data_IF_359347405829
#
_entry.id   IF_359347405829
#
_cell.length_a   1.000
_cell.length_b   1.000
_cell.length_c   1.000
_cell.angle_alpha   90.00
_cell.angle_beta   90.00
_cell.angle_gamma   90.00
#
_symmetry.space_group_name_H-M   'P 1'
#
loop_
_entity.id
_entity.type
_entity.pdbx_description
1 polymer ?
#
# COMPACT_ATOMS: atom_id res chain seq x y z
N UNK A 1 5.83 -10.31 21.11
CA UNK A 1 6.75 -10.89 21.13
C UNK A 1 7.61 -10.92 19.40
N UNK A 2 8.77 -10.77 19.48
CA UNK A 2 8.87 -10.18 18.20
C UNK A 2 10.33 -11.39 17.87
N UNK A 3 9.88 -12.67 17.72
CA UNK A 3 10.86 -13.12 16.87
C UNK A 3 10.78 -12.92 15.04
N UNK A 4 12.11 -13.08 15.32
CA UNK A 4 12.07 -12.28 13.76
C UNK A 4 11.80 -13.75 12.90
N UNK A 5 10.95 -13.29 11.74
CA UNK A 5 10.21 -14.59 10.98
C UNK A 5 11.90 -14.78 9.68
N UNK A 6 11.67 -16.30 9.68
CA UNK A 6 13.01 -16.21 8.78
C UNK A 6 12.62 -16.44 7.30
N UNK A 7 12.52 -15.99 6.51
CA UNK A 7 12.39 -16.27 4.93
C UNK A 7 13.22 -17.44 4.43
N UNK A 8 12.20 -18.50 3.94
CA UNK A 8 13.05 -19.74 3.60
C UNK A 8 13.13 -19.45 1.71
N UNK A 9 13.74 -20.35 1.29
CA UNK A 9 13.92 -20.28 -0.40
C UNK A 9 12.66 -20.40 -0.66
N UNK A 10 11.90 -21.63 0.19
CA UNK A 10 10.49 -21.72 -0.56
C UNK A 10 9.51 -20.47 -0.28
N UNK A 11 9.35 -20.22 0.51
CA UNK A 11 8.80 -18.42 0.45
C UNK A 11 8.97 -17.41 -0.35
N UNK A 12 10.66 -17.84 -1.20
CA UNK A 12 10.26 -16.61 -1.93
C UNK A 12 9.97 -17.08 -3.30
N UNK A 13 9.98 -18.23 -3.62
CA UNK A 13 9.45 -19.17 -4.68
C UNK A 13 8.10 -18.30 -4.55
N UNK A 14 7.65 -18.98 -3.16
CA UNK A 14 5.92 -18.69 -3.39
C UNK A 14 5.41 -16.99 -3.72
N UNK A 15 6.22 -15.99 -2.87
CA UNK A 15 6.17 -14.69 -3.22
C UNK A 15 6.91 -14.09 -4.54
N UNK A 16 7.27 -14.65 -5.29
CA UNK A 16 7.57 -14.78 -6.50
C UNK A 16 6.41 -14.99 -7.27
N UNK A 17 5.89 -15.63 -7.55
CA UNK A 17 4.71 -16.39 -7.93
C UNK A 17 3.56 -15.33 -7.73
N UNK A 18 3.17 -15.31 -6.30
CA UNK A 18 2.15 -14.43 -5.85
C UNK A 18 2.18 -13.07 -6.56
N UNK A 19 3.36 -12.57 -6.36
CA UNK A 19 3.75 -11.12 -6.96
C UNK A 19 3.42 -10.74 -8.29
N UNK A 20 3.58 -12.04 -9.15
CA UNK A 20 3.22 -11.78 -10.41
C UNK A 20 2.14 -11.78 -11.00
N UNK A 21 1.00 -13.20 -10.03
CA UNK A 21 -0.11 -13.38 -10.35
C UNK A 21 -0.78 -14.02 -8.73
N UNK A 22 -1.14 -12.87 -7.66
CA UNK A 22 -1.75 -13.23 -6.60
C UNK A 22 -3.40 -13.78 -6.94
N UNK A 23 -3.93 -14.36 -8.07
CA UNK A 23 -4.60 -15.37 -8.50
C UNK A 23 -4.46 -16.65 -8.04
N UNK A 24 -3.15 -16.84 -8.15
CA UNK A 24 -2.70 -18.44 -8.24
C UNK A 24 -3.48 -19.35 -6.79
N UNK A 25 -3.48 -19.99 -7.53
CA UNK A 25 -4.14 -21.14 -6.30
C UNK A 25 -3.33 -21.80 -5.70
N UNK A 26 -3.34 -22.14 -4.39
CA UNK A 26 -1.93 -22.97 -3.87
C UNK A 26 -1.95 -24.12 -4.71
N UNK A 27 -2.79 -24.75 -5.35
CA UNK A 27 -2.19 -25.90 -6.33
C UNK A 27 -1.34 -25.62 -7.59
N UNK A 28 -1.87 -24.91 -8.21
CA UNK A 28 -1.31 -23.98 -8.99
C UNK A 28 0.19 -23.32 -9.01
N UNK A 29 0.36 -22.57 -7.63
CA UNK A 29 1.51 -22.26 -7.06
C UNK A 29 2.41 -23.47 -6.87
N UNK A 30 1.96 -24.81 -6.17
CA UNK A 30 2.59 -26.34 -6.03
C UNK A 30 3.14 -27.02 -7.24
N UNK A 31 2.75 -26.96 -8.24
CA UNK A 31 2.62 -27.30 -9.37
C UNK A 31 4.15 -26.58 -10.22
N UNK A 32 4.09 -25.66 -9.93
CA UNK A 32 4.97 -24.19 -10.31
C UNK A 32 6.02 -24.18 -10.10
N UNK A 33 6.20 -24.82 -8.62
CA UNK A 33 7.66 -24.84 -7.89
C UNK A 33 7.86 -25.96 -7.06
N UNK A 34 7.00 -27.58 -7.84
CA UNK A 34 7.66 -28.73 -7.36
C UNK A 34 7.33 -28.96 -5.56
N UNK A 35 6.40 -28.62 -5.00
CA UNK A 35 5.61 -28.60 -4.01
C UNK A 35 4.49 -29.18 -3.82
N UNK A 36 3.12 -29.47 -2.33
CA UNK A 36 2.57 -29.23 -2.22
C UNK A 36 1.76 -28.67 -2.09
N UNK A 37 0.33 -28.60 -2.24
CA UNK A 37 -0.93 -27.49 -2.00
C UNK A 37 -0.81 -27.34 -0.30
N UNK A 38 -0.29 -28.13 0.45
CA UNK A 38 -0.57 -28.09 1.50
C UNK A 38 0.93 -27.06 2.35
N UNK A 39 1.91 -27.57 1.79
CA UNK A 39 3.07 -27.00 2.03
C UNK A 39 2.74 -25.33 1.82
N UNK A 40 2.51 -24.88 0.33
CA UNK A 40 2.07 -24.08 -0.06
C UNK A 40 0.86 -23.17 1.15
N UNK A 41 0.15 -23.33 1.41
CA UNK A 41 -0.92 -23.12 2.41
C UNK A 41 -0.12 -22.58 3.65
N UNK A 42 0.36 -23.62 4.48
CA UNK A 42 0.92 -23.21 5.50
C UNK A 42 1.99 -22.34 5.25
N UNK A 43 2.82 -22.06 4.72
CA UNK A 43 4.09 -20.85 4.24
C UNK A 43 3.11 -19.75 4.08
N UNK A 44 2.24 -19.80 2.93
CA UNK A 44 1.29 -18.27 3.06
C UNK A 44 1.01 -17.85 4.12
N UNK A 45 0.16 -18.64 4.45
CA UNK A 45 -0.46 -18.24 5.85
C UNK A 45 0.44 -17.42 7.01
N UNK A 46 1.73 -18.72 7.27
CA UNK A 46 3.08 -18.19 8.27
C UNK A 46 3.64 -16.59 7.77
N UNK A 47 3.19 -16.74 6.38
CA UNK A 47 3.83 -15.27 5.66
C UNK A 47 3.28 -14.20 6.08
N UNK A 48 1.83 -14.28 6.27
CA UNK A 48 0.47 -13.51 6.35
C UNK A 48 0.56 -13.08 8.11
N UNK A 49 0.80 -14.27 8.56
CA UNK A 49 0.57 -13.85 10.39
C UNK A 49 1.71 -13.55 10.46
N UNK A 50 2.80 -13.25 10.18
CA UNK A 50 4.51 -12.88 10.13
C UNK A 50 4.54 -10.97 9.91
N UNK A 51 3.25 -11.09 9.07
CA UNK A 51 3.22 -9.03 8.17
C UNK A 51 4.25 -9.26 6.98
N UNK A 52 5.03 -10.47 6.40
CA UNK A 52 5.52 -10.53 5.44
C UNK A 52 4.80 -10.35 3.89
N UNK A 53 3.21 -10.99 4.07
CA UNK A 53 2.51 -10.78 3.04
C UNK A 53 1.16 -10.13 3.94
N UNK A 54 1.31 -8.52 3.72
CA UNK A 54 0.72 -7.44 3.98
C UNK A 54 -1.63 -7.85 3.52
N UNK A 55 -1.30 -7.98 2.44
CA UNK A 55 -2.82 -8.01 1.74
C UNK A 55 -2.69 -8.12 0.21
N UNK A 56 -3.75 -8.81 -0.42
CA UNK A 56 -3.98 -8.67 -1.84
C UNK A 56 -4.68 -7.60 -2.14
N UNK A 57 -4.30 -6.96 -3.01
CA UNK A 57 -5.16 -6.05 -3.33
C UNK A 57 -5.55 -5.82 -4.92
N UNK A 58 -6.68 -5.09 -5.20
CA UNK A 58 -7.36 -4.96 -6.56
C UNK A 58 -7.12 -3.92 -7.21
N UNK A 59 -5.92 -3.86 -8.43
CA UNK A 59 -5.87 -2.86 -9.33
C UNK A 59 -6.68 -2.48 -10.15
N UNK A 60 -7.77 -1.38 -9.84
CA UNK A 60 -8.59 -1.14 -10.93
C UNK A 60 -8.18 0.39 -11.63
N UNK A 61 -8.34 0.55 -13.12
CA UNK A 61 -8.72 1.56 -14.05
C UNK A 61 -10.26 2.44 -13.09
N UNK A 62 -9.21 3.54 -12.72
CA UNK A 62 -10.15 4.26 -12.37
C UNK A 62 -10.84 5.29 -13.04
N UNK A 63 -10.70 5.74 -14.09
CA UNK A 63 -11.12 6.22 -15.63
C UNK A 63 -12.58 5.55 -15.92
N UNK A 64 -12.20 4.24 -16.14
CA UNK A 64 -13.70 3.26 -16.78
C UNK A 64 -14.64 3.33 -15.64
N UNK A 65 -14.27 3.77 -14.44
CA UNK A 65 -15.04 3.57 -13.23
C UNK A 65 -15.98 4.80 -12.70
N UNK A 66 -15.64 6.08 -14.09
CA UNK A 66 -15.89 7.36 -13.91
C UNK A 66 -15.74 8.04 -12.55
N UNK A 67 -14.35 7.07 -12.21
CA UNK A 67 -13.78 7.97 -11.06
C UNK A 67 -12.62 8.97 -11.03
N UNK A 68 -11.74 9.93 -10.74
CA UNK A 68 -11.27 10.99 -10.59
C UNK A 68 -9.25 10.68 -10.54
N UNK A 69 -9.41 11.89 -11.50
CA UNK A 69 -7.57 11.34 -11.56
C UNK A 69 -7.03 11.04 -10.51
N UNK A 70 -6.01 10.65 -10.63
CA UNK A 70 -4.90 10.12 -9.45
C UNK A 70 -3.92 11.63 -9.60
N UNK A 71 -3.67 12.08 -8.66
CA UNK A 71 -3.01 13.36 -8.46
C UNK A 71 -1.46 13.05 -7.60
N UNK A 72 -0.38 13.76 -7.69
CA UNK A 72 0.56 13.75 -7.07
C UNK A 72 0.54 15.41 -6.40
N UNK A 73 0.63 15.18 -4.83
CA UNK A 73 0.31 16.64 -3.97
C UNK A 73 1.86 16.37 -3.56
N UNK A 74 2.68 17.69 -2.94
CA UNK A 74 3.74 18.02 -2.50
C UNK A 74 3.06 18.62 -0.98
N UNK A 75 3.44 18.41 -0.22
CA UNK A 75 3.09 19.29 1.02
C UNK A 75 4.26 19.75 1.81
N UNK A 76 4.28 20.82 2.71
CA UNK A 76 5.67 21.44 3.22
C UNK A 76 4.24 22.02 5.01
N UNK A 77 5.18 20.90 5.57
CA UNK A 77 4.79 21.80 6.87
C UNK A 77 5.41 23.34 7.27
N UNK A 78 4.31 24.17 8.13
CA UNK A 78 5.13 25.41 8.37
C UNK A 78 6.09 25.49 9.88
N UNK A 79 5.64 24.13 10.51
CA UNK A 79 5.83 23.36 11.85
C UNK A 79 6.41 22.44 11.84
N UNK A 80 7.75 22.02 12.01
CA UNK A 80 8.12 20.23 12.05
C UNK A 80 7.98 20.34 13.99
N UNK A 81 7.06 20.70 14.52
CA UNK A 81 6.91 19.72 16.17
C UNK A 81 6.09 18.76 15.90
N UNK A 82 6.35 18.10 16.90
CA UNK A 82 5.68 16.59 17.07
C UNK A 82 4.17 17.01 16.92
N UNK A 83 3.42 18.25 17.32
CA UNK A 83 2.30 17.94 17.55
C UNK A 83 1.36 18.32 16.01
N UNK A 84 2.32 19.00 14.95
CA UNK A 84 2.18 19.60 13.62
C UNK A 84 2.09 18.11 13.11
N UNK A 85 2.81 16.90 13.45
CA UNK A 85 2.86 15.65 12.85
C UNK A 85 1.71 14.79 13.04
N UNK A 86 1.53 14.85 14.10
CA UNK A 86 0.44 14.46 14.83
C UNK A 86 -0.85 14.53 14.05
N UNK A 87 -1.18 16.25 14.26
CA UNK A 87 -2.41 16.69 13.33
C UNK A 87 -2.93 16.19 11.58
N UNK A 88 -0.99 16.40 11.67
CA UNK A 88 -1.46 15.93 9.66
C UNK A 88 -1.19 14.81 9.47
N UNK A 89 -0.84 13.50 10.26
CA UNK A 89 -0.91 12.18 10.20
C UNK A 89 -2.83 11.60 9.90
N UNK A 90 -2.95 12.19 11.46
CA UNK A 90 -4.52 12.45 11.92
C UNK A 90 -5.38 12.61 10.53
N UNK A 91 -5.17 13.88 9.86
CA UNK A 91 -6.22 14.88 8.43
C UNK A 91 -5.60 13.62 7.57
N UNK A 92 -4.49 13.02 7.38
CA UNK A 92 -4.45 12.26 6.31
C UNK A 92 -5.37 10.94 6.26
N UNK A 93 -5.25 10.15 7.69
CA UNK A 93 -5.67 8.73 7.63
C UNK A 93 -7.20 8.77 8.25
N UNK A 94 -7.96 10.39 8.41
CA UNK A 94 -9.31 10.68 8.11
C UNK A 94 -9.83 11.27 6.64
N UNK A 95 -8.48 10.94 5.51
CA UNK A 95 -9.21 11.99 4.21
C UNK A 95 -9.25 10.25 3.37
N UNK A 96 -10.05 9.90 3.05
CA UNK A 96 -10.46 8.78 2.14
C UNK A 96 -9.82 8.88 0.46
N UNK A 97 -9.62 10.15 -0.15
CA UNK A 97 -9.08 10.91 -0.77
C UNK A 97 -7.80 10.28 -1.43
N UNK A 98 -7.27 10.55 0.49
CA UNK A 98 -5.32 10.00 0.35
C UNK A 98 -5.68 8.38 -0.10
N UNK A 99 -4.47 8.54 -0.94
CA UNK A 99 -4.57 6.40 -1.16
C UNK A 99 -3.26 6.22 -0.80
N UNK A 100 -2.33 7.23 -0.57
CA UNK A 100 -0.89 6.51 0.16
C UNK A 100 -0.10 8.21 0.09
N UNK A 101 0.74 8.06 1.13
CA UNK A 101 1.19 9.32 1.98
C UNK A 101 2.49 8.78 1.93
N UNK A 102 3.85 9.66 1.51
CA UNK A 102 5.21 9.23 1.72
C UNK A 102 5.98 10.97 2.42
N UNK A 103 6.68 10.34 3.44
CA UNK A 103 7.48 11.26 3.65
C UNK A 103 8.63 11.69 2.95
N UNK A 104 9.24 12.52 2.72
CA UNK A 104 10.42 13.02 1.57
C UNK A 104 11.58 13.94 2.11
N UNK A 105 12.52 13.68 1.45
CA UNK A 105 13.58 14.81 1.63
C UNK A 105 13.59 15.59 1.00
N UNK A 106 14.02 16.90 1.19
CA UNK A 106 14.24 17.90 0.32
C UNK A 106 13.62 19.00 0.30
N UNK A 107 12.61 19.92 -0.65
CA UNK A 107 11.87 20.93 -0.21
C UNK A 107 10.54 20.84 0.25
N UNK A 108 10.22 19.23 -0.10
CA UNK A 108 8.94 19.05 0.61
C UNK A 108 9.17 17.95 1.82
N UNK A 109 8.30 18.60 2.58
CA UNK A 109 8.29 17.26 3.42
C UNK A 109 7.52 15.92 3.50
N UNK A 110 6.49 15.85 2.37
CA UNK A 110 5.38 14.92 2.56
C UNK A 110 4.95 14.97 0.99
N UNK A 111 4.92 14.13 0.33
CA UNK A 111 4.49 13.37 -0.97
C UNK A 111 3.04 12.80 -0.96
N UNK A 112 1.74 13.09 -1.61
CA UNK A 112 0.32 12.20 -1.13
C UNK A 112 0.10 11.66 -2.94
N UNK A 113 -0.53 11.16 -2.81
CA UNK A 113 -1.78 10.43 -3.67
C UNK A 113 -2.52 10.73 -3.44
N UNK A 114 -3.52 10.91 -4.15
CA UNK A 114 -4.95 11.83 -4.21
C UNK A 114 -5.50 11.62 -5.27
N UNK A 115 -6.39 10.86 -4.84
CA UNK A 115 -7.55 10.89 -5.96
C UNK A 115 -9.23 11.94 -5.81
N UNK A 116 -9.23 12.71 -6.89
CA UNK A 116 -9.81 13.59 -7.17
C UNK A 116 -10.89 13.55 -8.17
N UNK A 117 -12.17 14.30 -8.34
CA UNK A 117 -12.94 14.46 -8.90
C UNK A 117 -12.37 15.08 -10.62
N UNK A 118 -11.73 16.25 -10.14
CA UNK A 118 -11.00 17.24 -10.48
C UNK A 118 -10.02 17.81 -10.25
N UNK A 119 -9.64 18.63 -11.08
CA UNK A 119 -8.47 19.57 -10.55
C UNK A 119 -9.01 20.68 -9.90
N UNK A 120 -10.13 21.17 -10.23
CA UNK A 120 -10.89 22.33 -9.35
C UNK A 120 -11.17 22.06 -7.68
N UNK A 121 -11.13 20.94 -8.01
CA UNK A 121 -11.44 19.74 -6.56
C UNK A 121 -10.54 19.65 -5.65
N UNK A 122 -9.36 20.13 -6.00
CA UNK A 122 -8.25 19.91 -5.20
C UNK A 122 -7.80 21.30 -5.05
N UNK A 123 -7.83 22.07 -5.66
CA UNK A 123 -7.20 23.49 -5.82
C UNK A 123 -7.82 24.98 -5.39
N UNK A 124 -9.17 24.06 -4.53
CA UNK A 124 -9.74 25.23 -3.85
C UNK A 124 -9.44 25.70 -2.81
N UNK A 125 -9.08 26.73 -2.42
CA UNK A 125 -8.33 27.21 -1.15
C UNK A 125 -8.89 27.63 -0.07
N UNK A 126 -9.94 27.17 0.19
CA UNK A 126 -11.18 27.18 1.07
C UNK A 126 -10.77 25.79 2.42
N UNK A 127 -10.00 25.43 1.92
CA UNK A 127 -9.71 23.72 2.69
C UNK A 127 -9.10 24.11 3.48
N UNK A 128 -9.46 23.63 5.27
CA UNK A 128 -8.68 24.28 5.83
C UNK A 128 -7.91 22.97 6.55
N UNK A 129 -6.60 23.11 6.18
CA UNK A 129 -6.12 21.73 6.08
C UNK A 129 -5.37 22.16 7.52
#
# INVERSE_FOLDING_TARGET
MNEKFTLTALDRQILNELQADCRLSNQEIAERIGSSASSIWRRVRAMEEAGVIQGFHLSVAADTLGLAETMLLHVSLDTHSEQSTDSFTRLINESPEVLECYAVTGEYDYQLKVLALSLIHISEPTRPY
#
